data_IF_669362405241
#
_entry.id   IF_669362405241
#
_cell.length_a   1.000
_cell.length_b   1.000
_cell.length_c   1.000
_cell.angle_alpha   90.00
_cell.angle_beta   90.00
_cell.angle_gamma   90.00
#
_symmetry.space_group_name_H-M   'P 1'
#
loop_
_entity.id
_entity.type
_entity.pdbx_description
1 polymer ?
#
# COMPACT_ATOMS: atom_id res chain seq x y z
N UNK A 1 9.28 -20.89 26.26
CA UNK A 1 9.42 -19.36 26.57
C UNK A 1 8.17 -18.89 25.97
N UNK A 2 6.76 -18.27 26.00
CA UNK A 2 5.97 -17.69 25.33
C UNK A 2 6.29 -17.32 24.40
N UNK A 3 6.02 -17.15 22.94
CA UNK A 3 6.48 -16.74 21.97
C UNK A 3 5.38 -15.84 21.24
N UNK A 4 4.16 -15.73 21.97
CA UNK A 4 3.27 -14.64 21.97
C UNK A 4 3.68 -13.53 22.15
N UNK A 5 3.72 -12.87 21.17
CA UNK A 5 3.54 -11.05 21.32
C UNK A 5 2.37 -10.63 22.10
N UNK A 6 2.68 -9.41 23.16
CA UNK A 6 2.41 -8.83 23.85
C UNK A 6 0.96 -8.16 22.72
N UNK A 7 -0.31 -7.77 23.01
CA UNK A 7 -0.91 -6.66 22.59
C UNK A 7 -1.76 -6.04 23.58
N UNK A 8 -1.61 -4.90 23.07
CA UNK A 8 -1.73 -3.76 23.87
C UNK A 8 -2.91 -2.93 23.32
N UNK A 9 -4.18 -2.76 24.03
CA UNK A 9 -5.27 -2.35 23.61
C UNK A 9 -5.42 -1.04 24.09
N UNK A 10 -5.96 0.54 23.05
CA UNK A 10 -6.09 1.43 23.44
C UNK A 10 -7.46 1.96 22.44
N UNK A 11 -8.19 2.82 23.64
CA UNK A 11 -8.98 3.73 23.06
C UNK A 11 -8.99 4.43 21.74
N UNK A 12 -9.91 5.05 21.19
CA UNK A 12 -9.55 6.12 19.78
C UNK A 12 -8.38 7.27 20.32
N UNK A 13 -9.21 7.56 21.29
CA UNK A 13 -8.21 8.67 22.32
C UNK A 13 -6.74 8.28 22.88
N UNK A 14 -6.28 7.07 22.83
CA UNK A 14 -5.17 6.78 23.35
C UNK A 14 -5.11 6.38 24.88
N UNK A 15 -6.18 6.81 25.23
CA UNK A 15 -6.47 6.11 26.82
C UNK A 15 -6.18 4.07 27.13
N UNK A 16 -5.26 3.97 27.44
CA UNK A 16 -4.79 2.45 28.05
C UNK A 16 -6.35 1.65 28.36
N UNK A 17 -6.25 0.49 27.76
CA UNK A 17 -7.90 -0.30 28.02
C UNK A 17 -7.11 -1.26 29.09
N UNK A 18 -6.57 -2.68 27.83
CA UNK A 18 -6.08 -3.87 28.92
C UNK A 18 -4.60 -4.12 27.64
N UNK A 19 -4.22 -5.28 28.26
CA UNK A 19 -3.34 -6.03 28.20
C UNK A 19 -3.64 -7.20 27.59
N UNK A 20 -3.29 -8.03 26.24
CA UNK A 20 -3.67 -9.00 25.93
C UNK A 20 -1.94 -10.15 25.87
N UNK A 21 -1.86 -11.44 26.58
CA UNK A 21 -0.88 -11.90 26.39
C UNK A 21 -1.76 -13.53 25.96
N UNK A 22 -2.58 -14.07 25.99
CA UNK A 22 -3.54 -15.40 25.65
C UNK A 22 -4.23 -15.00 24.59
N UNK A 23 -3.51 -15.88 23.53
CA UNK A 23 -4.76 -15.76 22.10
C UNK A 23 -4.27 -17.26 21.50
N UNK A 24 -4.78 -17.02 20.54
CA UNK A 24 -4.58 -18.40 19.60
C UNK A 24 -3.92 -18.09 18.38
N UNK A 25 -3.73 -17.46 17.93
CA UNK A 25 -3.32 -16.56 16.95
C UNK A 25 -3.45 -15.07 16.44
N UNK A 26 -2.46 -14.55 15.97
CA UNK A 26 -2.02 -13.21 15.75
C UNK A 26 -1.66 -12.79 14.35
N UNK A 27 -1.93 -12.42 13.65
CA UNK A 27 -1.14 -12.45 12.33
C UNK A 27 -0.81 -11.10 12.07
N UNK A 28 0.04 -9.91 11.52
CA UNK A 28 -0.11 -8.65 11.12
C UNK A 28 0.83 -8.41 9.88
N UNK A 29 -0.01 -7.88 9.12
CA UNK A 29 0.77 -7.29 7.21
C UNK A 29 1.03 -6.00 7.73
N UNK A 30 2.40 -6.12 7.38
CA UNK A 30 2.72 -4.51 6.71
C UNK A 30 3.33 -4.86 5.50
N UNK A 31 2.68 -3.28 4.88
CA UNK A 31 3.25 -3.21 3.22
C UNK A 31 3.71 -1.79 2.68
N UNK A 32 4.68 -1.73 2.18
CA UNK A 32 5.56 -0.68 1.54
C UNK A 32 4.70 0.53 1.24
N UNK A 33 4.08 0.08 -0.07
CA UNK A 33 2.68 1.25 -0.58
C UNK A 33 1.64 0.98 -0.18
N UNK A 34 0.53 0.20 0.24
CA UNK A 34 -0.66 -0.26 0.74
C UNK A 34 -0.66 -0.18 1.71
N UNK A 35 -2.13 -0.42 2.45
CA UNK A 35 -2.59 -0.04 3.65
C UNK A 35 -2.39 -1.79 4.28
N UNK A 36 -1.84 -2.29 5.35
CA UNK A 36 -1.47 -3.02 5.99
C UNK A 36 -2.96 -3.60 6.78
N UNK A 37 -2.59 -4.72 7.25
CA UNK A 37 -4.29 -5.42 8.19
C UNK A 37 -3.43 -6.59 9.28
N UNK A 38 -4.41 -6.85 10.21
CA UNK A 38 -4.10 -7.68 11.07
C UNK A 38 -5.53 -9.00 11.32
N UNK A 39 -5.18 -9.93 12.14
CA UNK A 39 -6.12 -10.84 12.15
C UNK A 39 -6.06 -11.65 13.35
N UNK A 40 -6.80 -11.08 14.89
CA UNK A 40 -6.46 -12.09 16.01
C UNK A 40 -7.07 -13.33 16.21
N UNK A 41 -7.38 -14.65 16.61
CA UNK A 41 -8.01 -15.23 16.84
C UNK A 41 -7.91 -15.26 18.57
N UNK A 42 -8.73 -15.47 18.90
CA UNK A 42 -8.87 -15.14 20.74
C UNK A 42 -10.06 -16.09 21.14
N UNK A 43 -10.41 -16.81 22.24
CA UNK A 43 -11.61 -17.31 23.05
C UNK A 43 -11.93 -15.92 23.47
N UNK A 44 -13.52 -16.60 23.52
CA UNK A 44 -14.77 -15.75 23.80
C UNK A 44 -14.58 -15.10 25.43
N UNK A 45 -13.91 -15.84 25.96
CA UNK A 45 -13.98 -15.31 27.63
C UNK A 45 -12.75 -14.72 27.78
N UNK A 46 -11.77 -15.08 27.03
CA UNK A 46 -10.31 -14.60 27.50
C UNK A 46 -10.42 -13.31 28.19
N UNK A 47 -10.01 -12.68 29.08
CA UNK A 47 -9.50 -11.53 29.63
C UNK A 47 -9.29 -10.22 28.49
N UNK A 48 -9.78 -9.18 28.85
CA UNK A 48 -9.64 -7.70 27.65
C UNK A 48 -10.46 -7.91 26.35
N UNK A 49 -11.22 -8.87 26.06
CA UNK A 49 -12.48 -9.37 24.91
C UNK A 49 -12.91 -8.51 24.87
N UNK A 50 -13.29 -7.70 25.73
CA UNK A 50 -14.49 -6.85 25.74
C UNK A 50 -14.19 -5.47 25.83
N UNK A 51 -12.53 -5.42 25.22
CA UNK A 51 -11.93 -4.07 24.61
C UNK A 51 -11.68 -4.02 23.30
N UNK A 52 -12.17 -5.26 23.11
CA UNK A 52 -11.86 -5.64 21.45
C UNK A 52 -13.03 -5.72 20.14
N UNK A 53 -13.42 -4.29 20.05
CA UNK A 53 -14.31 -3.70 19.72
C UNK A 53 -13.80 -2.26 18.73
N UNK A 54 -15.13 -1.97 17.66
CA UNK A 54 -14.80 -1.13 16.41
C UNK A 54 -13.41 -0.08 16.86
N UNK A 55 -13.27 0.74 16.46
CA UNK A 55 -12.47 2.16 16.58
C UNK A 55 -11.29 1.79 17.67
N UNK A 56 -11.44 0.98 18.49
CA UNK A 56 -9.93 0.93 19.30
C UNK A 56 -8.73 0.41 18.59
N UNK A 57 -7.87 0.60 19.62
CA UNK A 57 -6.73 0.53 18.64
C UNK A 57 -6.04 -0.53 19.22
N UNK A 58 -4.82 -1.59 18.66
CA UNK A 58 -4.22 -2.52 19.02
C UNK A 58 -2.54 -2.08 18.55
N UNK A 59 -1.94 -2.28 19.67
CA UNK A 59 -0.13 -2.02 19.58
C UNK A 59 0.49 -3.63 19.74
N UNK A 60 1.35 -4.00 19.37
CA UNK A 60 1.90 -5.35 19.03
C UNK A 60 3.09 -5.43 19.59
N UNK A 61 3.62 -6.37 20.29
CA UNK A 61 4.56 -6.55 20.26
C UNK A 61 5.48 -4.96 21.18
N UNK A 62 4.82 -4.46 21.70
CA UNK A 62 5.31 -3.41 22.31
C UNK A 62 6.01 -2.23 20.97
N UNK A 63 5.75 -2.13 19.62
CA UNK A 63 6.49 -1.73 18.54
C UNK A 63 5.19 -0.57 18.34
N UNK A 64 5.43 0.77 18.34
CA UNK A 64 4.50 1.45 18.01
C UNK A 64 4.10 1.39 16.47
N UNK A 65 4.72 0.88 15.78
CA UNK A 65 4.70 0.36 14.07
C UNK A 65 4.16 -0.33 13.90
N UNK A 66 3.63 -1.51 14.78
CA UNK A 66 3.08 -2.66 14.74
C UNK A 66 1.88 -2.21 15.09
N UNK A 67 0.55 -1.37 14.91
CA UNK A 67 -0.63 -0.91 15.65
C UNK A 67 -1.69 -0.83 14.19
N UNK A 68 -3.05 -0.90 14.61
CA UNK A 68 -4.16 -0.94 14.08
C UNK A 68 -4.98 -0.77 14.50
N UNK A 69 -6.34 0.08 14.19
CA UNK A 69 -7.75 0.28 14.29
C UNK A 69 -8.66 -1.29 14.05
N UNK A 70 -9.32 -1.70 15.28
CA UNK A 70 -10.01 -2.75 14.89
C UNK A 70 -11.47 -2.19 14.17
N UNK A 71 -11.91 -2.88 12.88
CA UNK A 71 -12.79 -2.59 12.17
C UNK A 71 -13.63 -3.59 12.24
N UNK A 72 -13.58 -4.82 12.71
CA UNK A 72 -14.38 -5.92 12.79
C UNK A 72 -14.34 -7.42 13.43
N UNK A 73 -15.25 -7.72 13.96
CA UNK A 73 -15.04 -8.64 15.20
C UNK A 73 -16.36 -9.81 14.62
N UNK A 74 -15.95 -10.95 14.50
CA UNK A 74 -16.78 -11.85 13.92
C UNK A 74 -16.80 -12.94 15.22
N UNK A 75 -17.78 -13.81 15.78
CA UNK A 75 -17.66 -14.76 16.06
C UNK A 75 -17.90 -16.03 15.59
N UNK A 76 -16.69 -16.99 15.67
CA UNK A 76 -16.72 -18.37 14.84
C UNK A 76 -16.83 -19.15 16.54
N UNK A 77 -16.55 -20.54 15.65
CA UNK A 77 -16.88 -21.38 16.61
C UNK A 77 -15.34 -22.72 15.93
N UNK A 78 -14.95 -23.09 16.86
CA UNK A 78 -13.95 -24.11 16.32
C UNK A 78 -14.78 -25.95 16.54
N UNK A 79 -13.70 -27.02 16.15
CA UNK A 79 -14.27 -28.05 15.60
C UNK A 79 -15.16 -28.84 16.76
N UNK A 80 -14.78 -28.31 17.98
CA UNK A 80 -15.17 -28.75 19.51
C UNK A 80 -16.42 -28.10 19.77
N UNK A 81 -16.78 -26.98 18.85
CA UNK A 81 -18.22 -25.61 19.12
C UNK A 81 -17.52 -24.53 20.41
N UNK A 82 -16.46 -24.64 20.51
CA UNK A 82 -15.77 -23.23 21.40
C UNK A 82 -16.11 -21.73 20.39
N UNK A 83 -16.56 -21.00 20.98
CA UNK A 83 -17.00 -19.94 20.64
C UNK A 83 -15.39 -18.96 21.03
N UNK A 84 -15.32 -18.36 19.58
CA UNK A 84 -13.95 -17.37 19.84
C UNK A 84 -14.61 -16.13 18.81
N UNK A 85 -13.57 -15.06 19.12
CA UNK A 85 -13.70 -13.91 18.56
C UNK A 85 -12.53 -13.99 17.15
N UNK A 86 -12.73 -13.91 16.21
CA UNK A 86 -11.82 -13.28 14.84
C UNK A 86 -12.47 -11.90 15.05
N UNK A 87 -11.01 -11.31 15.53
CA UNK A 87 -11.07 -9.59 15.62
C UNK A 87 -10.05 -9.22 14.20
N UNK A 88 -10.62 -8.22 13.53
CA UNK A 88 -9.65 -7.65 12.45
C UNK A 88 -10.07 -6.28 12.13
N UNK A 89 -8.59 -5.55 11.07
CA UNK A 89 -8.85 -4.48 11.14
C UNK A 89 -7.47 -3.87 10.51
N UNK A 90 -7.32 -2.57 9.88
CA UNK A 90 -6.32 -1.81 9.58
C UNK A 90 -5.14 -1.57 10.48
N UNK A 91 -4.03 -1.12 9.46
CA UNK A 91 -2.60 -0.44 9.94
C UNK A 91 -3.52 1.52 10.16
N UNK A 92 -2.85 2.26 10.98
CA UNK A 92 -3.38 3.38 11.35
C UNK A 92 -3.75 4.11 9.74
N UNK A 93 -2.85 3.97 8.87
CA UNK A 93 -2.50 4.90 7.56
C UNK A 93 -3.82 3.96 6.49
N UNK A 94 -4.95 2.97 7.03
CA UNK A 94 -5.77 3.38 6.56
C UNK A 94 -6.73 4.19 6.48
N UNK A 95 -7.20 5.06 7.83
CA UNK A 95 -7.65 6.15 8.13
C UNK A 95 -7.92 6.78 6.89
N UNK A 96 -7.25 6.83 5.79
CA UNK A 96 -7.31 8.02 4.45
C UNK A 96 -8.54 7.63 3.63
N UNK A 97 -9.04 6.63 3.91
CA UNK A 97 -10.17 5.43 2.68
C UNK A 97 -11.21 6.37 3.41
N UNK A 98 -11.36 6.66 4.61
CA UNK A 98 -12.33 8.19 5.11
C UNK A 98 -12.51 9.47 4.44
N UNK A 99 -11.74 9.64 3.50
CA UNK A 99 -11.45 10.73 2.88
C UNK A 99 -11.31 10.84 1.37
N UNK A 100 -11.37 11.74 0.92
CA UNK A 100 -11.67 12.22 -0.42
C UNK A 100 -10.55 13.33 -0.58
N UNK A 101 -10.34 13.85 -1.68
CA UNK A 101 -9.51 14.70 -2.27
C UNK A 101 -10.24 16.07 -2.47
N UNK A 102 -10.29 17.30 -2.10
CA UNK A 102 -10.76 18.46 -2.18
C UNK A 102 -10.06 19.48 -2.80
N UNK A 103 -10.68 20.16 -3.88
CA UNK A 103 -10.15 21.85 -4.14
C UNK A 103 -9.80 22.41 -3.73
N UNK A 104 -9.37 23.43 -3.27
CA UNK A 104 -8.95 24.74 -2.39
C UNK A 104 -10.58 24.92 -2.17
N UNK A 105 -11.20 25.65 -0.91
CA UNK A 105 -12.03 26.33 -1.26
C UNK A 105 -12.31 27.84 -1.20
N UNK A 106 -11.00 28.33 -1.57
CA UNK A 106 -10.88 29.77 -2.00
C UNK A 106 -10.85 29.60 -3.46
N UNK A 107 -10.72 28.67 -4.41
CA UNK A 107 -10.55 28.34 -5.93
C UNK A 107 -11.58 29.00 -7.07
N UNK A 108 -11.00 28.99 -8.11
CA UNK A 108 -12.02 29.64 -9.01
C UNK A 108 -13.06 28.23 -9.44
N UNK A 109 -13.93 28.63 -9.80
CA UNK A 109 -15.11 27.59 -10.06
C UNK A 109 -15.62 27.25 -11.36
N UNK A 110 -15.63 26.22 -11.67
CA UNK A 110 -16.04 25.90 -13.48
C UNK A 110 -17.29 25.90 -13.21
N UNK A 111 -18.11 25.12 -14.31
CA UNK A 111 -19.76 24.85 -14.45
C UNK A 111 -19.90 23.48 -13.47
N UNK A 112 -18.76 22.83 -13.03
CA UNK A 112 -19.00 21.61 -12.29
C UNK A 112 -18.50 21.82 -10.67
N UNK A 113 -18.30 23.28 -10.44
CA UNK A 113 -18.24 23.75 -9.27
C UNK A 113 -16.64 24.33 -8.85
N UNK A 114 -15.69 24.33 -7.50
CA UNK A 114 -14.21 24.83 -7.07
C UNK A 114 -13.55 23.60 -8.53
N UNK A 115 -12.65 24.50 -8.84
CA UNK A 115 -11.05 23.97 -9.56
C UNK A 115 -10.52 22.51 -9.31
N UNK A 116 -9.28 22.43 -9.64
CA UNK A 116 -8.55 21.72 -9.22
C UNK A 116 -8.04 21.70 -7.72
N UNK A 117 -6.89 20.76 -6.91
CA UNK A 117 -5.84 20.74 -6.13
C UNK A 117 -4.83 20.77 -6.82
N UNK A 118 -3.98 21.05 -6.99
CA UNK A 118 -2.90 20.91 -7.80
C UNK A 118 -1.10 21.38 -7.61
N UNK A 119 -0.32 20.47 -7.32
CA UNK A 119 0.79 20.28 -7.17
C UNK A 119 1.64 19.44 -7.87
N UNK A 120 2.89 20.06 -7.46
CA UNK A 120 4.01 19.63 -8.45
C UNK A 120 5.86 19.96 -7.22
N UNK A 121 5.87 18.78 -6.64
CA UNK A 121 6.66 18.00 -5.78
C UNK A 121 7.25 16.85 -5.76
N UNK A 122 8.05 16.54 -4.89
CA UNK A 122 8.54 15.26 -4.88
C UNK A 122 7.11 14.28 -4.13
N UNK A 123 7.48 13.14 -4.67
CA UNK A 123 6.33 11.85 -4.31
C UNK A 123 5.69 11.94 -3.20
N UNK A 124 7.25 12.08 -1.89
CA UNK A 124 6.68 12.36 -0.81
C UNK A 124 5.76 13.34 -0.12
N UNK A 125 6.16 14.78 -0.83
CA UNK A 125 5.60 15.92 -0.40
C UNK A 125 4.22 16.11 -1.27
N UNK A 126 4.00 15.21 -2.04
CA UNK A 126 2.49 15.66 -3.12
C UNK A 126 1.73 14.50 -1.87
N UNK A 127 2.21 13.50 -1.40
CA UNK A 127 1.56 12.57 -0.37
C UNK A 127 0.94 13.32 0.61
N UNK A 128 2.13 14.10 1.57
CA UNK A 128 2.08 14.95 2.04
C UNK A 128 1.75 15.79 2.47
N UNK A 129 1.34 16.48 1.36
CA UNK A 129 0.43 17.69 0.78
C UNK A 129 -1.34 17.05 0.68
N UNK A 130 -1.38 16.15 0.19
CA UNK A 130 -2.68 15.67 -0.30
C UNK A 130 -3.41 15.01 1.51
N UNK A 131 -2.14 14.73 2.35
CA UNK A 131 -2.86 14.14 3.93
C UNK A 131 -2.96 15.44 4.69
N UNK A 132 -2.42 16.24 4.53
CA UNK A 132 -2.30 17.72 5.34
C UNK A 132 -3.97 18.38 4.89
N UNK A 133 -3.75 18.87 3.50
CA UNK A 133 -5.24 19.17 3.10
C UNK A 133 -6.50 18.38 2.92
N UNK A 134 -6.32 17.16 3.24
CA UNK A 134 -7.79 16.61 3.28
C UNK A 134 -8.12 15.68 4.79
N UNK A 135 -7.31 15.90 5.37
CA UNK A 135 -7.40 15.04 6.64
C UNK A 135 -7.01 15.76 7.96
N UNK A 136 -5.95 16.70 8.03
CA UNK A 136 -5.11 17.13 9.19
C UNK A 136 -5.66 19.04 9.01
N UNK A 137 -5.85 19.62 7.81
CA UNK A 137 -5.36 21.00 8.06
C UNK A 137 -6.24 21.40 6.37
N UNK A 138 -7.20 20.25 6.38
CA UNK A 138 -8.86 21.24 5.19
C UNK A 138 -9.17 22.44 5.46
N UNK A 139 -9.56 22.90 4.58
CA UNK A 139 -10.18 24.15 4.48
C UNK A 139 -11.55 24.10 5.43
N UNK A 140 -12.57 22.93 5.25
CA UNK A 140 -13.83 23.00 5.84
C UNK A 140 -13.11 22.46 7.23
N UNK A 141 -13.10 22.62 8.21
CA UNK A 141 -12.78 22.54 9.30
C UNK A 141 -13.05 21.24 10.41
N UNK A 142 -14.46 20.71 9.70
CA UNK A 142 -14.90 19.33 9.61
C UNK A 142 -14.38 18.29 9.95
N UNK A 143 -13.96 17.97 8.54
CA UNK A 143 -13.06 17.22 7.93
C UNK A 143 -11.77 17.21 8.84
N UNK A 144 -11.20 18.06 9.13
CA UNK A 144 -9.81 17.59 10.32
C UNK A 144 -9.90 16.71 11.28
N UNK A 145 -9.07 15.72 11.53
CA UNK A 145 -8.76 14.74 12.54
C UNK A 145 -7.46 14.93 13.49
N UNK A 146 -7.77 15.92 14.64
CA UNK A 146 -6.95 16.62 14.95
C UNK A 146 -5.99 15.16 15.89
N UNK A 147 -6.39 14.06 15.77
CA UNK A 147 -5.32 13.06 16.25
C UNK A 147 -4.40 12.96 15.74
N UNK A 148 -4.43 13.00 14.05
CA UNK A 148 -3.22 12.67 13.08
C UNK A 148 -2.33 14.32 12.81
N UNK A 149 -0.92 13.86 12.98
CA UNK A 149 -0.02 14.45 12.56
C UNK A 149 0.96 14.76 11.28
N UNK A 150 1.57 15.23 10.37
CA UNK A 150 2.57 15.20 9.17
C UNK A 150 3.87 15.38 10.47
N UNK A 151 4.92 14.74 9.94
CA UNK A 151 6.33 14.95 9.43
C UNK A 151 6.40 16.28 8.81
N UNK A 152 7.88 16.43 9.45
CA UNK A 152 8.75 17.59 8.29
C UNK A 152 8.60 16.72 6.52
N UNK A 153 8.40 18.03 5.89
CA UNK A 153 8.48 17.52 4.22
C UNK A 153 10.24 16.67 4.25
N UNK A 154 10.02 15.39 4.15
CA UNK A 154 11.43 14.56 3.09
C UNK A 154 12.00 14.68 2.26
N UNK A 155 11.09 15.20 1.05
CA UNK A 155 11.33 15.07 -0.05
C UNK A 155 12.22 13.86 -0.87
N UNK A 156 11.45 12.45 -0.63
CA UNK A 156 11.35 11.27 -1.31
C UNK A 156 10.57 10.89 -2.16
N UNK A 157 11.54 10.41 -3.25
CA UNK A 157 11.08 10.17 -4.82
C UNK A 157 11.29 11.11 -5.54
N UNK A 158 10.59 11.07 -6.50
CA UNK A 158 10.93 11.82 -7.76
C UNK A 158 10.25 13.16 -8.17
N UNK A 159 10.41 14.34 -8.43
CA UNK A 159 9.01 15.44 -8.53
C UNK A 159 8.24 15.13 -9.79
N UNK A 160 6.58 14.95 -9.34
CA UNK A 160 5.61 14.74 -9.66
C UNK A 160 4.73 15.85 -9.97
N UNK A 161 3.86 15.87 -10.78
CA UNK A 161 2.32 17.00 -10.79
C UNK A 161 1.95 15.89 -10.74
N UNK A 162 0.74 16.44 -9.29
CA UNK A 162 -0.58 16.08 -9.37
C UNK A 162 -1.97 17.09 -9.02
N UNK A 163 -2.56 17.00 -9.95
CA UNK A 163 -3.92 17.34 -9.94
C UNK A 163 -5.38 16.01 -9.42
N UNK A 164 -5.83 16.76 -8.76
CA UNK A 164 -6.95 15.81 -7.80
C UNK A 164 -7.85 16.65 -7.27
N UNK A 165 -9.58 16.15 -7.70
CA UNK A 165 -10.96 16.89 -6.74
C UNK A 165 -11.53 15.53 -6.63
N UNK A 166 -12.52 15.33 -5.81
CA UNK A 166 -13.17 14.46 -5.30
C UNK A 166 -12.95 13.15 -5.23
N UNK A 167 -11.41 12.55 -5.48
CA UNK A 167 -11.12 10.88 -5.69
C UNK A 167 -10.84 10.56 -4.07
N UNK A 168 -10.69 9.25 -4.51
CA UNK A 168 -10.08 8.66 -2.89
C UNK A 168 -9.09 8.74 -2.59
N UNK A 169 -9.06 9.11 -1.81
CA UNK A 169 -7.58 9.77 -0.85
C UNK A 169 -6.95 8.67 -1.02
N UNK A 170 -6.86 7.16 -0.03
CA UNK A 170 -6.18 6.29 -0.25
C UNK A 170 -5.70 5.70 -1.35
N UNK A 171 -6.47 5.72 -2.60
CA UNK A 171 -6.23 5.40 -3.72
C UNK A 171 -5.28 6.03 -4.69
N UNK A 172 -5.62 7.50 -4.13
CA UNK A 172 -4.62 8.82 -4.83
C UNK A 172 -2.95 8.33 -4.37
N UNK A 173 -2.99 8.48 -3.26
CA UNK A 173 -1.90 7.99 -2.51
C UNK A 173 -0.94 6.71 -2.73
N UNK A 174 -2.11 5.35 -2.77
CA UNK A 174 -1.37 4.31 -3.20
C UNK A 174 -0.69 4.06 -4.48
N UNK A 175 -1.64 5.24 -5.31
CA UNK A 175 -0.78 5.30 -7.20
C UNK A 175 0.40 6.08 -6.81
N UNK A 176 0.57 6.89 -6.01
CA UNK A 176 1.23 8.23 -5.62
C UNK A 176 2.55 6.76 -5.29
N UNK A 177 2.48 6.16 -4.39
CA UNK A 177 3.78 5.13 -3.68
C UNK A 177 4.10 4.19 -4.37
N UNK A 178 3.26 3.26 -5.15
CA UNK A 178 3.25 2.64 -6.13
C UNK A 178 4.44 2.59 -7.46
N UNK A 179 4.06 3.64 -7.66
CA UNK A 179 4.72 3.97 -8.84
C UNK A 179 6.15 4.73 -9.12
N UNK A 180 6.37 5.09 -7.95
CA UNK A 180 7.36 6.75 -6.96
C UNK A 180 8.37 5.72 -6.33
N UNK A 181 7.82 4.38 -6.04
CA UNK A 181 8.86 3.70 -4.77
C UNK A 181 8.87 4.12 -3.50
N UNK A 182 7.92 5.21 -3.20
CA UNK A 182 7.79 5.55 -1.81
C UNK A 182 6.87 4.88 -0.95
N UNK A 183 7.21 4.28 0.15
CA UNK A 183 6.79 3.80 1.36
C UNK A 183 5.90 4.94 2.12
N UNK A 184 4.74 4.31 2.65
CA UNK A 184 4.23 5.52 3.75
C UNK A 184 3.39 4.58 4.49
N UNK A 185 3.35 5.09 6.05
CA UNK A 185 2.53 4.57 7.43
C UNK A 185 2.32 5.00 8.77
N UNK A 186 1.44 4.77 9.35
CA UNK A 186 0.71 5.63 10.41
C UNK A 186 0.80 5.20 11.60
N UNK A 187 1.79 5.50 12.57
CA UNK A 187 2.26 4.84 14.15
C UNK A 187 1.84 5.99 15.32
N UNK A 188 1.75 5.26 16.26
CA UNK A 188 1.12 6.21 17.54
C UNK A 188 2.20 6.59 18.32
N UNK A 189 2.69 8.01 18.16
CA UNK A 189 3.75 8.78 18.77
C UNK A 189 3.30 9.32 20.11
N UNK A 190 3.63 8.04 20.78
CA UNK A 190 3.30 8.88 22.36
C UNK A 190 4.09 9.64 23.15
N UNK A 191 5.04 10.37 22.23
CA UNK A 191 5.34 11.75 22.60
C UNK A 191 4.63 13.02 22.74
N UNK A 192 3.57 12.90 21.74
CA UNK A 192 2.83 14.02 20.86
C UNK A 192 1.78 13.53 21.39
N UNK A 193 1.10 12.34 21.73
CA UNK A 193 -0.42 11.70 21.79
C UNK A 193 -1.07 11.79 20.70
N UNK A 194 -0.22 11.09 19.79
CA UNK A 194 -1.10 11.47 17.80
C UNK A 194 -0.27 10.30 17.27
N UNK A 195 -1.06 10.56 16.04
CA UNK A 195 -0.79 9.28 15.02
C UNK A 195 -0.09 10.17 14.07
N UNK A 196 1.24 9.56 14.05
CA UNK A 196 2.37 10.06 12.79
C UNK A 196 2.19 9.64 11.96
N UNK A 197 2.16 10.14 10.40
CA UNK A 197 2.32 9.67 9.12
C UNK A 197 3.65 9.78 9.01
N UNK A 198 4.50 8.59 8.31
CA UNK A 198 5.56 8.62 8.16
C UNK A 198 6.17 8.35 6.73
N UNK A 199 6.96 8.56 5.87
CA UNK A 199 7.25 8.66 4.61
C UNK A 199 8.70 8.17 4.99
N UNK A 200 9.08 7.18 3.54
CA UNK A 200 10.20 6.43 3.67
C UNK A 200 10.36 5.47 2.15
N UNK A 201 11.75 5.45 2.21
CA UNK A 201 12.57 4.75 0.91
C UNK A 201 12.88 3.93 1.50
N UNK A 202 13.03 2.62 0.27
CA UNK A 202 14.03 1.01 1.35
C UNK A 202 15.22 1.61 0.55
N UNK A 203 16.44 0.24 1.31
CA UNK A 203 17.80 0.68 1.11
C UNK A 203 18.15 -0.44 -0.74
N UNK A 204 19.07 0.25 -0.72
CA UNK A 204 19.35 -1.04 -2.12
C UNK A 204 20.40 -1.82 -1.61
N UNK A 205 19.88 -3.05 -1.15
CA UNK A 205 20.88 -4.24 -0.33
C UNK A 205 20.96 -5.25 -1.50
N UNK A 206 20.40 -5.47 -2.50
CA UNK A 206 21.01 -5.91 -3.47
C UNK A 206 22.18 -6.74 -3.53
N UNK A 207 22.49 -7.96 -4.67
CA UNK A 207 24.42 -7.85 -4.80
C UNK A 207 24.90 -6.97 -6.26
N UNK A 208 23.35 -6.11 -7.18
CA UNK A 208 24.15 -5.21 -8.24
C UNK A 208 24.48 -4.09 -7.57
N UNK A 209 24.58 -3.81 -6.61
CA UNK A 209 25.14 -2.44 -5.85
C UNK A 209 26.73 -2.45 -4.88
N UNK A 210 27.53 -2.06 -4.75
CA UNK A 210 28.53 -2.17 -3.54
C UNK A 210 28.68 -1.02 -2.47
N UNK A 211 27.69 0.10 -2.30
CA UNK A 211 27.45 0.95 -1.56
C UNK A 211 26.74 0.02 0.25
N UNK A 212 25.66 -0.88 0.16
CA UNK A 212 25.53 -1.43 1.47
C UNK A 212 25.76 -2.46 1.19
N UNK A 213 26.02 -3.01 2.88
CA UNK A 213 26.06 -4.63 2.75
C UNK A 213 25.05 -5.35 1.82
N UNK A 214 25.06 -6.09 1.30
CA UNK A 214 24.02 -7.22 0.58
C UNK A 214 23.27 -7.69 1.27
N UNK A 215 21.74 -8.12 1.52
CA UNK A 215 21.25 -8.99 2.03
C UNK A 215 20.65 -10.23 0.84
N UNK A 216 20.72 -11.44 0.64
CA UNK A 216 21.00 -12.12 -0.20
C UNK A 216 20.01 -13.73 0.65
N UNK A 217 18.34 -13.88 0.12
CA UNK A 217 18.06 -15.21 0.63
C UNK A 217 17.78 -16.00 -0.33
N UNK A 218 18.35 -17.20 0.20
CA UNK A 218 18.43 -18.14 -0.40
C UNK A 218 18.24 -19.96 0.49
N UNK A 219 17.97 -20.76 -0.09
CA UNK A 219 17.83 -22.17 0.46
C UNK A 219 19.01 -22.33 0.33
N UNK A 220 19.75 -22.51 -0.07
CA UNK A 220 21.11 -22.95 0.22
C UNK A 220 22.14 -22.43 0.86
N UNK A 221 21.57 -20.75 1.15
CA UNK A 221 22.24 -20.52 3.11
C UNK A 221 21.00 -20.58 4.21
N UNK A 222 20.60 -21.30 4.16
CA UNK A 222 19.84 -21.99 5.35
C UNK A 222 18.88 -20.50 5.71
N UNK A 223 18.73 -19.67 5.04
CA UNK A 223 17.77 -18.47 5.69
C UNK A 223 16.23 -18.08 5.13
N UNK A 224 15.79 -19.18 4.45
CA UNK A 224 14.39 -19.06 3.79
C UNK A 224 14.42 -20.61 3.75
N UNK A 225 12.78 -21.02 3.93
CA UNK A 225 11.82 -21.71 3.66
C UNK A 225 10.13 -21.70 2.90
N UNK A 226 9.84 -22.60 2.58
CA UNK A 226 8.21 -22.09 2.52
C UNK A 226 8.19 -21.56 1.06
N UNK A 227 8.41 -22.09 -0.07
CA UNK A 227 8.63 -20.88 -1.24
C UNK A 227 7.91 -21.27 -2.45
N UNK A 228 6.93 -19.89 -2.45
CA UNK A 228 5.82 -19.86 -3.45
C UNK A 228 6.56 -18.78 -4.41
N UNK A 229 6.81 -19.46 -6.01
CA UNK A 229 6.61 -18.40 -6.84
C UNK A 229 5.75 -18.67 -7.70
N UNK A 230 5.21 -17.06 -8.13
CA UNK A 230 5.11 -16.91 -9.66
C UNK A 230 5.49 -15.95 -9.88
N UNK A 231 5.18 -16.81 -11.44
CA UNK A 231 5.97 -15.56 -12.91
C UNK A 231 4.43 -16.00 -14.05
N UNK A 232 4.14 -15.21 -13.99
CA UNK A 232 2.79 -14.77 -14.66
C UNK A 232 2.92 -13.47 -15.77
N UNK A 233 2.51 -13.53 -17.30
CA UNK A 233 2.34 -12.74 -18.54
C UNK A 233 0.75 -12.40 -18.72
N UNK A 234 -0.20 -12.84 -17.85
CA UNK A 234 -1.53 -13.21 -18.56
C UNK A 234 -2.33 -11.97 -19.00
N UNK A 235 -1.70 -10.79 -17.52
CA UNK A 235 -2.07 -9.77 -17.59
C UNK A 235 -1.11 -8.76 -18.28
N UNK A 236 0.26 -9.09 -18.97
CA UNK A 236 0.79 -8.29 -19.41
C UNK A 236 0.99 -7.36 -20.25
N UNK A 237 0.91 -6.19 -20.19
CA UNK A 237 1.00 -5.53 -21.37
C UNK A 237 2.37 -4.35 -21.54
N UNK A 238 2.81 -4.01 -22.65
CA UNK A 238 4.10 -3.57 -22.82
C UNK A 238 3.72 -2.34 -23.95
N UNK A 239 2.59 -2.11 -24.70
CA UNK A 239 2.69 -1.17 -25.25
C UNK A 239 0.84 -0.44 -25.70
N UNK A 240 0.98 0.78 -25.03
CA UNK A 240 -0.31 1.64 -24.93
C UNK A 240 -0.66 2.19 -26.30
N UNK A 241 -1.94 1.93 -26.23
CA UNK A 241 -2.94 3.03 -27.46
C UNK A 241 -3.52 4.12 -26.60
N UNK A 242 -3.25 5.35 -26.60
CA UNK A 242 -4.06 6.12 -25.78
C UNK A 242 -4.75 7.23 -26.73
N UNK A 243 -6.08 7.11 -26.53
CA UNK A 243 -7.08 7.49 -27.66
C UNK A 243 -7.27 9.04 -26.38
N UNK A 244 -7.22 10.10 -27.16
CA UNK A 244 -7.26 11.15 -26.60
C UNK A 244 -8.93 11.69 -26.94
N UNK A 245 -8.93 13.61 -27.09
CA UNK A 245 -10.33 13.98 -27.32
C UNK A 245 -10.49 13.84 -29.17
N UNK A 246 -11.50 14.29 -29.30
CA UNK A 246 -11.68 13.97 -30.98
C UNK A 246 -12.54 13.14 -31.29
N UNK A 247 -13.14 12.96 -32.26
CA UNK A 247 -13.67 12.13 -33.02
C UNK A 247 -13.37 11.96 -34.48
N UNK A 248 -13.64 10.44 -34.99
CA UNK A 248 -13.29 10.01 -35.89
C UNK A 248 -11.49 10.45 -36.32
N UNK A 249 -11.23 10.43 -37.35
CA UNK A 249 -10.42 11.46 -37.84
C UNK A 249 -9.34 13.06 -36.69
N UNK A 250 -9.85 13.18 -36.23
CA UNK A 250 -9.30 14.37 -35.56
C UNK A 250 -9.88 13.51 -34.43
N UNK A 251 -9.26 12.65 -34.06
CA UNK A 251 -9.35 12.04 -32.80
C UNK A 251 -7.50 11.86 -32.24
N UNK A 252 -7.00 12.27 -30.78
CA UNK A 252 -6.10 12.18 -31.00
C UNK A 252 -5.01 10.77 -30.13
N UNK A 253 -4.52 10.54 -31.04
CA UNK A 253 -3.71 9.53 -30.47
C UNK A 253 -2.13 9.47 -29.82
N UNK A 254 -1.39 9.45 -28.50
CA UNK A 254 -0.54 8.69 -28.11
C UNK A 254 0.14 7.39 -27.99
N UNK A 255 1.27 6.85 -28.72
CA UNK A 255 1.15 5.69 -28.35
C UNK A 255 2.91 5.48 -27.42
N UNK A 256 2.80 4.86 -26.22
CA UNK A 256 3.72 5.08 -25.26
C UNK A 256 4.22 3.40 -24.73
N UNK A 257 5.18 3.68 -24.23
CA UNK A 257 5.69 2.05 -24.27
C UNK A 257 7.17 2.10 -22.82
N UNK A 258 7.17 1.04 -21.92
CA UNK A 258 7.86 1.09 -20.91
C UNK A 258 9.43 0.52 -21.61
N UNK A 259 9.61 -0.17 -22.65
CA UNK A 259 10.25 -1.09 -23.34
C UNK A 259 10.98 -1.00 -24.72
N UNK A 260 11.56 -0.79 -25.38
CA UNK A 260 12.83 -0.55 -26.68
C UNK A 260 12.44 -1.78 -27.42
N UNK A 261 12.20 -1.65 -29.05
CA UNK A 261 12.24 -3.05 -29.99
C UNK A 261 11.00 -3.72 -30.18
N UNK A 262 9.72 -3.05 -29.36
CA UNK A 262 8.89 -4.39 -29.61
C UNK A 262 8.16 -4.18 -30.84
N UNK A 263 8.52 -5.49 -31.40
CA UNK A 263 7.28 -5.89 -32.69
C UNK A 263 6.96 -7.23 -32.71
N UNK A 264 6.44 -7.73 -33.79
CA UNK A 264 5.16 -9.10 -33.85
C UNK A 264 4.72 -9.53 -32.64
N UNK A 265 5.10 -10.88 -32.36
CA UNK A 265 4.55 -11.66 -31.19
C UNK A 265 5.04 -10.74 -29.67
N UNK A 266 6.36 -10.27 -29.82
CA UNK A 266 6.39 -9.41 -28.35
C UNK A 266 5.86 -8.31 -28.39
N UNK A 267 4.91 -7.91 -29.30
CA UNK A 267 4.22 -6.29 -28.60
C UNK A 267 2.31 -6.68 -27.82
N UNK A 268 2.53 -6.45 -26.86
CA UNK A 268 1.61 -6.59 -25.94
C UNK A 268 0.64 -5.24 -25.88
N UNK A 269 -0.47 -5.06 -26.45
CA UNK A 269 -1.31 -4.11 -26.52
C UNK A 269 -2.25 -3.78 -25.57
N UNK A 270 -2.62 -2.66 -24.99
CA UNK A 270 -3.72 -2.46 -24.47
C UNK A 270 -4.26 -0.74 -25.10
N UNK A 271 -5.51 -0.67 -24.91
CA UNK A 271 -6.15 0.33 -25.40
C UNK A 271 -7.01 1.28 -24.15
N UNK A 272 -6.86 2.81 -24.39
CA UNK A 272 -6.74 3.42 -23.32
C UNK A 272 -8.11 4.68 -23.50
N UNK A 273 -9.48 4.64 -23.18
CA UNK A 273 -9.71 5.54 -23.78
C UNK A 273 -9.81 6.49 -22.51
N UNK A 274 -9.20 8.34 -23.07
CA UNK A 274 -8.58 9.26 -22.16
C UNK A 274 -9.14 10.11 -22.45
N UNK A 275 -10.38 10.47 -23.23
CA UNK A 275 -11.40 11.41 -23.32
C UNK A 275 -11.58 12.72 -22.72
N UNK A 276 -11.17 11.76 -21.43
CA UNK A 276 -11.22 13.18 -20.34
C UNK A 276 -9.87 14.13 -19.80
N UNK A 277 -8.77 13.19 -21.01
CA UNK A 277 -7.68 14.58 -21.07
C UNK A 277 -7.61 15.32 -22.36
N UNK A 278 -7.82 16.70 -22.19
CA UNK A 278 -7.74 17.65 -22.97
C UNK A 278 -7.28 18.75 -23.01
N UNK A 279 -7.20 19.24 -24.13
CA UNK A 279 -6.26 20.78 -24.27
C UNK A 279 -7.09 21.80 -23.56
N UNK A 280 -6.41 22.99 -23.05
CA UNK A 280 -7.65 23.94 -22.49
C UNK A 280 -8.10 24.73 -23.58
N UNK A 281 -9.10 25.56 -23.74
CA UNK A 281 -9.15 26.18 -24.92
C UNK A 281 -8.44 27.69 -24.96
N UNK A 282 -8.10 27.80 -23.88
CA UNK A 282 -7.20 29.21 -23.50
C UNK A 282 -5.27 29.01 -23.30
N UNK A 283 -5.33 27.82 -23.53
CA UNK A 283 -3.62 27.34 -23.23
C UNK A 283 -3.02 27.55 -24.76
N UNK A 284 -1.82 27.91 -24.26
CA UNK A 284 -0.07 28.35 -25.32
C UNK A 284 -0.03 27.79 -26.26
N UNK A 285 -0.29 27.57 -27.48
CA UNK A 285 -0.01 26.92 -28.99
C UNK A 285 1.00 25.42 -28.48
N UNK A 286 2.05 25.44 -27.27
CA UNK A 286 2.57 24.19 -26.96
C UNK A 286 2.30 23.41 -25.59
N UNK A 287 0.88 23.50 -24.69
CA UNK A 287 1.12 23.18 -23.84
C UNK A 287 0.22 21.39 -23.80
N UNK A 288 0.70 20.51 -23.00
CA UNK A 288 -0.30 19.51 -23.43
C UNK A 288 -1.23 19.35 -23.02
N UNK A 289 -2.21 18.39 -23.64
CA UNK A 289 -3.49 17.99 -22.90
C UNK A 289 -3.70 17.27 -21.95
N UNK A 290 -4.09 17.71 -20.91
CA UNK A 290 -3.80 16.78 -19.28
C UNK A 290 -5.56 16.98 -18.77
N UNK A 291 -5.49 15.47 -18.32
CA UNK A 291 -6.56 15.15 -17.72
C UNK A 291 -7.62 16.07 -16.46
N UNK A 292 -8.25 15.48 -16.04
CA UNK A 292 -8.76 16.26 -14.53
C UNK A 292 -7.64 15.81 -13.53
N UNK A 293 -6.58 15.19 -13.86
CA UNK A 293 -6.17 14.93 -12.37
C UNK A 293 -4.66 15.71 -13.07
N UNK A 294 -4.46 16.20 -14.25
CA UNK A 294 -3.17 16.93 -14.48
C UNK A 294 -2.16 15.76 -15.25
N UNK A 295 -2.47 14.79 -15.39
CA UNK A 295 -2.04 13.41 -16.19
C UNK A 295 -2.37 13.35 -17.47
N UNK A 296 -0.81 13.85 -18.52
CA UNK A 296 -1.12 13.47 -19.41
C UNK A 296 -1.46 12.45 -20.29
N UNK A 297 -1.76 12.23 -21.63
CA UNK A 297 -1.98 10.95 -22.28
C UNK A 297 -0.91 10.14 -22.10
N UNK A 298 0.64 10.49 -22.26
CA UNK A 298 1.50 9.67 -21.96
C UNK A 298 1.70 9.26 -20.77
N UNK A 299 1.60 9.94 -19.50
CA UNK A 299 1.77 9.74 -18.33
C UNK A 299 0.52 8.40 -18.20
N UNK A 300 -0.54 8.82 -18.65
CA UNK A 300 -2.09 7.67 -18.28
C UNK A 300 -1.45 6.34 -19.21
N UNK A 301 -0.78 6.61 -20.25
CA UNK A 301 -0.51 5.16 -20.80
C UNK A 301 0.74 4.63 -19.74
N UNK A 302 2.02 5.29 -19.52
CA UNK A 302 2.88 4.76 -18.82
C UNK A 302 2.29 4.35 -17.09
N UNK A 303 1.22 4.91 -16.74
CA UNK A 303 0.33 4.01 -15.45
C UNK A 303 -0.06 3.06 -15.75
N UNK A 304 -1.12 2.74 -16.84
CA UNK A 304 -1.74 1.59 -17.17
C UNK A 304 -0.48 0.54 -17.61
N UNK A 305 0.29 0.43 -17.97
CA UNK A 305 1.19 -0.15 -18.43
C UNK A 305 2.02 -0.28 -17.36
N UNK A 306 2.07 0.23 -16.00
CA UNK A 306 2.89 -0.62 -14.61
C UNK A 306 1.47 -1.24 -14.00
N UNK A 307 0.55 -0.87 -14.34
CA UNK A 307 -0.28 -1.65 -13.39
C UNK A 307 -0.85 -3.16 -14.34
N UNK A 308 -0.53 -2.98 -15.72
CA UNK A 308 -0.43 -4.65 -16.22
C UNK A 308 1.55 -4.84 -16.34
N UNK A 309 1.98 -4.30 -15.23
CA UNK A 309 3.55 -4.88 -15.67
C UNK A 309 3.46 -6.34 -15.58
N UNK A 310 4.33 -7.02 -15.70
CA UNK A 310 4.93 -9.02 -15.53
C UNK A 310 4.76 -8.65 -13.95
N UNK A 311 3.91 -10.17 -13.33
CA UNK A 311 3.95 -10.62 -11.98
C UNK A 311 5.16 -11.08 -12.31
N UNK A 312 5.99 -11.22 -11.21
CA UNK A 312 7.21 -11.88 -10.98
C UNK A 312 7.16 -11.52 -9.19
N UNK A 313 6.88 -12.47 -8.21
CA UNK A 313 7.02 -12.34 -6.73
C UNK A 313 7.20 -13.97 -6.48
N UNK A 314 8.23 -13.92 -5.45
CA UNK A 314 8.36 -15.19 -4.27
C UNK A 314 7.71 -14.58 -2.87
N UNK A 315 7.61 -15.73 -2.33
CA UNK A 315 6.87 -16.11 -1.01
C UNK A 315 7.91 -16.62 -0.22
N UNK A 316 8.53 -16.46 0.95
CA UNK A 316 9.02 -17.22 1.48
C UNK A 316 8.92 -17.18 3.07
N UNK A 317 8.98 -17.83 3.94
CA UNK A 317 9.38 -17.77 5.30
C UNK A 317 11.15 -17.67 5.66
N UNK A 318 11.13 -16.46 6.16
CA UNK A 318 12.69 -16.51 6.24
C UNK A 318 12.87 -17.36 8.38
N UNK A 319 14.04 -17.77 8.52
CA UNK A 319 14.40 -18.24 9.03
C UNK A 319 15.13 -17.18 10.19
N UNK A 320 14.79 -16.58 11.18
CA UNK A 320 15.51 -15.44 12.03
C UNK A 320 17.14 -16.17 12.78
N UNK A 321 18.07 -15.79 11.78
CA UNK A 321 19.44 -16.36 11.98
C UNK A 321 20.25 -14.87 12.40
N UNK A 322 21.92 -14.77 12.46
CA UNK A 322 22.17 -14.03 12.78
C UNK A 322 22.69 -13.48 11.10
N UNK A 323 22.42 -12.03 10.79
CA UNK A 323 22.10 -11.16 9.33
C UNK A 323 21.01 -11.61 8.81
N UNK A 324 20.13 -12.20 9.09
CA UNK A 324 18.91 -12.42 8.22
C UNK A 324 17.40 -11.68 9.40
N UNK A 325 17.76 -10.94 10.25
CA UNK A 325 16.40 -10.64 11.08
C UNK A 325 15.99 -9.21 10.78
N UNK A 326 14.90 -10.11 10.40
CA UNK A 326 13.72 -8.49 9.96
C UNK A 326 13.63 -7.50 11.01
N UNK A 327 13.51 -6.26 10.51
CA UNK A 327 13.73 -4.90 11.56
C UNK A 327 14.92 -4.48 11.93
N UNK A 328 16.12 -5.67 11.82
CA UNK A 328 17.41 -5.62 12.34
C UNK A 328 18.47 -5.08 11.22
N UNK A 329 18.40 -6.43 10.25
CA UNK A 329 19.40 -6.69 9.00
C UNK A 329 18.76 -6.59 7.97
N UNK A 330 17.50 -6.52 7.84
CA UNK A 330 16.51 -5.94 6.54
C UNK A 330 14.97 -5.20 6.93
N UNK A 331 14.43 -4.40 6.02
CA UNK A 331 13.33 -3.36 6.53
C UNK A 331 12.45 -3.59 5.22
N UNK A 332 11.18 -3.56 5.52
CA UNK A 332 9.93 -3.45 4.62
C UNK A 332 10.48 -2.35 3.33
N UNK A 333 10.54 -2.80 1.94
CA UNK A 333 10.92 -1.42 1.13
C UNK A 333 12.62 -1.81 0.80
N UNK A 334 13.06 -2.45 1.20
CA UNK A 334 14.93 -2.65 1.02
C UNK A 334 14.69 -3.31 -0.60
N UNK A 335 15.31 -3.34 -1.18
CA UNK A 335 15.80 -3.72 -2.60
C UNK A 335 16.89 -4.99 -1.88
N UNK A 336 16.41 -6.35 -2.21
CA UNK A 336 17.05 -7.36 -1.69
C UNK A 336 17.28 -8.61 -2.92
N UNK A 337 18.58 -9.61 -3.06
CA UNK A 337 18.79 -10.00 -3.70
C UNK A 337 17.50 -11.57 -2.82
N UNK A 338 17.05 -12.27 -3.86
CA UNK A 338 16.41 -13.77 -3.39
C UNK A 338 16.43 -14.75 -4.51
N UNK A 339 16.99 -15.88 -4.29
CA UNK A 339 17.71 -17.02 -5.07
C UNK A 339 17.06 -18.14 -4.30
N UNK A 340 16.60 -19.25 -5.75
CA UNK A 340 16.23 -20.15 -5.74
C UNK A 340 16.66 -20.82 -6.46
N UNK A 341 17.77 -21.60 -6.69
CA UNK A 341 18.74 -22.05 -7.71
C UNK A 341 18.33 -23.32 -8.77
N UNK A 342 17.81 -24.08 -7.73
CA UNK A 342 17.43 -25.10 -8.22
C UNK A 342 16.12 -25.00 -9.21
N UNK A 343 15.41 -23.84 -9.31
CA UNK A 343 14.21 -23.26 -10.08
C UNK A 343 14.85 -22.63 -11.13
N UNK A 344 16.11 -21.85 -10.89
CA UNK A 344 16.66 -21.00 -12.22
C UNK A 344 16.24 -19.60 -11.65
N UNK A 345 15.71 -19.52 -10.59
CA UNK A 345 15.05 -18.02 -9.94
C UNK A 345 15.96 -17.55 -9.52
N UNK A 346 16.08 -16.08 -10.12
CA UNK A 346 17.83 -15.48 -9.26
C UNK A 346 17.11 -13.53 -9.71
N UNK A 347 16.17 -13.23 -8.43
CA UNK A 347 15.94 -11.62 -8.58
C UNK A 347 16.26 -10.27 -7.49
N UNK A 348 16.56 -9.11 -7.91
CA UNK A 348 16.41 -8.60 -7.78
C UNK A 348 15.51 -7.40 -7.43
N UNK A 349 15.08 -7.43 -6.02
CA UNK A 349 13.58 -6.82 -5.59
C UNK A 349 13.00 -6.20 -4.45
N UNK A 350 12.34 -5.15 -4.65
CA UNK A 350 11.67 -5.15 -2.77
C UNK A 350 11.37 -6.08 -2.15
N UNK A 351 11.01 -5.86 -0.97
CA UNK A 351 10.42 -6.34 -0.32
C UNK A 351 8.83 -5.25 -0.07
N UNK A 352 7.69 -5.95 -0.64
CA UNK A 352 6.72 -5.02 -0.43
C UNK A 352 5.40 -5.33 0.44
N UNK A 353 6.00 -6.23 1.13
CA UNK A 353 5.17 -7.23 2.02
C UNK A 353 5.78 -7.56 3.18
N UNK A 354 5.51 -7.40 4.39
CA UNK A 354 5.76 -8.50 5.42
C UNK A 354 4.66 -9.18 6.42
N UNK A 355 4.26 -10.28 5.76
CA UNK A 355 3.76 -10.86 7.13
C UNK A 355 4.21 -11.76 8.50
N UNK A 356 3.61 -10.94 9.79
CA UNK A 356 4.31 -11.87 11.03
C UNK A 356 3.15 -12.57 11.54
N UNK A 357 3.48 -13.74 12.11
CA UNK A 357 2.38 -14.29 12.54
C UNK A 357 2.93 -15.23 14.55
N UNK A 358 2.40 -14.60 14.98
CA UNK A 358 2.79 -15.23 16.61
C UNK A 358 1.32 -16.31 16.87
N UNK A 359 1.41 -17.89 17.02
CA UNK A 359 0.96 -18.35 17.61
C UNK A 359 1.47 -19.53 18.48
N UNK A 360 0.77 -20.40 18.35
CA UNK A 360 1.68 -21.59 19.41
C UNK A 360 2.68 -22.80 18.96
N UNK A 361 2.65 -22.43 17.47
CA UNK A 361 4.10 -23.35 16.87
C UNK A 361 5.07 -22.11 16.73
N UNK A 362 5.23 -20.53 16.84
CA UNK A 362 5.97 -19.57 17.64
C UNK A 362 5.64 -18.87 16.51
N UNK A 363 6.73 -17.70 16.21
CA UNK A 363 7.24 -16.42 15.31
C UNK A 363 7.05 -16.33 14.28
N UNK A 364 6.77 -16.31 13.25
CA UNK A 364 7.15 -17.01 11.95
C UNK A 364 6.99 -15.24 11.03
N UNK A 365 8.43 -14.87 10.13
CA UNK A 365 7.98 -13.60 9.59
C UNK A 365 8.31 -14.42 7.89
N UNK A 366 7.20 -13.91 6.69
CA UNK A 366 6.67 -14.39 5.60
C UNK A 366 7.04 -13.03 4.95
N UNK A 367 8.35 -12.62 4.03
CA UNK A 367 8.14 -11.71 2.66
C UNK A 367 7.86 -11.74 1.97
N UNK A 368 7.00 -10.89 1.23
CA UNK A 368 6.60 -10.78 -0.74
C UNK A 368 7.95 -10.12 -0.90
N UNK A 369 8.47 -10.83 -1.98
CA UNK A 369 9.64 -10.43 -3.10
C UNK A 369 9.13 -9.87 -4.44
N UNK A 370 9.06 -8.83 -4.75
CA UNK A 370 8.35 -8.23 -5.76
C UNK A 370 7.19 -7.52 -5.70
N UNK A 371 6.70 -7.15 -6.69
CA UNK A 371 5.46 -6.94 -6.83
C UNK A 371 4.22 -7.67 -6.98
N UNK A 372 3.25 -7.54 -5.73
CA UNK A 372 1.74 -8.56 -5.91
C UNK A 372 0.98 -7.52 -6.35
N UNK A 373 0.66 -7.74 -7.94
CA UNK A 373 -0.66 -6.96 -8.48
C UNK A 373 -1.65 -7.28 -8.23
N UNK A 374 -2.07 -7.29 -6.98
CA UNK A 374 -3.62 -7.30 -6.93
C UNK A 374 -4.02 -6.52 -7.24
N UNK A 375 -4.89 -6.77 -9.14
CA UNK A 375 -5.18 -6.01 -10.25
C UNK A 375 -6.61 -5.52 -9.36
N UNK A 376 -6.96 -4.35 -9.98
CA UNK A 376 -7.76 -3.26 -9.42
C UNK A 376 -9.31 -4.26 -9.73
N UNK A 377 -8.94 -5.18 -10.91
CA UNK A 377 -10.50 -6.43 -10.60
C UNK A 377 -10.53 -7.59 -9.73
N UNK A 378 -9.17 -7.77 -9.31
CA UNK A 378 -9.28 -8.66 -7.76
C UNK A 378 -9.78 -8.07 -6.77
N UNK A 379 -9.53 -7.02 -6.46
CA UNK A 379 -10.16 -6.07 -5.32
C UNK A 379 -11.44 -5.66 -5.68
N UNK A 380 -12.22 -5.69 -6.55
CA UNK A 380 -13.51 -5.55 -7.02
C UNK A 380 -14.27 -6.95 -6.82
N UNK A 381 -13.93 -7.81 -7.47
CA UNK A 381 -13.93 -9.25 -7.30
C UNK A 381 -13.87 -9.80 -5.79
N UNK A 382 -12.89 -9.23 -5.11
CA UNK A 382 -13.01 -10.16 -3.72
C UNK A 382 -14.33 -9.13 -2.85
N UNK A 383 -14.42 -7.57 -3.09
CA UNK A 383 -15.44 -7.03 -2.66
C UNK A 383 -17.10 -7.46 -3.42
N UNK A 384 -16.97 -8.56 -4.46
CA UNK A 384 -18.52 -9.27 -4.72
C UNK A 384 -18.35 -10.67 -3.96
N UNK A 385 -17.28 -11.16 -3.69
CA UNK A 385 -17.23 -12.64 -3.21
C UNK A 385 -17.67 -12.44 -2.14
N UNK A 386 -16.86 -11.16 -1.16
CA UNK A 386 -17.50 -11.30 0.09
C UNK A 386 -18.93 -10.97 0.51
N UNK A 387 -19.88 -10.66 -0.26
CA UNK A 387 -20.75 -10.91 -0.58
C UNK A 387 -21.54 -12.19 -0.68
N UNK A 388 -21.16 -13.20 -1.22
CA UNK A 388 -21.74 -14.54 -1.57
C UNK A 388 -21.46 -15.55 -0.41
N UNK A 389 -20.51 -14.98 0.26
CA UNK A 389 -20.56 -15.63 1.62
C UNK A 389 -20.85 -15.85 2.66
N UNK A 390 -21.63 -14.15 2.81
CA UNK A 390 -22.58 -13.57 3.83
C UNK A 390 -23.86 -14.03 3.80
N UNK A 391 -24.31 -14.86 2.55
CA UNK A 391 -25.58 -14.78 2.03
C UNK A 391 -25.93 -17.12 2.00
N UNK A 392 -24.60 -17.79 2.79
CA UNK A 392 -25.19 -19.14 2.91
C UNK A 392 -24.90 -19.32 4.27
#
# INVERSE_FOLDING_TARGET
MDVRAEIKLYSPDLTWLAEIDAYESLEFEDCFSEIGRFELHIKIDSPGTEFLIEDNLIIIAGDNKKCGEINTRIVSHDDDGVEKWVISGRTLNGRTDSRVTYPPLTGEEDEEGLLYDEITDTASNVMHHLIDKNMINADDKNRNINQFILPDKKSLGPVIFKKTRYKKLDEELLSIAETNGVGWRCFIDFKSGKRLFDFYVGTDRSIAQNANKPIVFSDERDNISSFDYTSSNAEYKNYAIVAGEGEAEEREFIFTSNTSDITGLSRREIFIDARDVQTDEDAEEDEEATGANGETLEQRGQRKLSENSKINKLVAEVFDVEGYRYNIDYFLGDIVTVQKKSWGVTMNTPITKVTEVWDHTGYTVTPLFGKDQATLTEKIKAKFNERDEVIR
#
